data_IF_351365949315
#
_entry.id   IF_351365949315
#
_cell.length_a   1.000
_cell.length_b   1.000
_cell.length_c   1.000
_cell.angle_alpha   90.00
_cell.angle_beta   90.00
_cell.angle_gamma   90.00
#
_symmetry.space_group_name_H-M   'P 1'
#
loop_
_entity.id
_entity.type
_entity.pdbx_description
1 polymer ?
#
# COMPACT_ATOMS: atom_id res chain seq x y z
N UNK A 1 19.10 -6.98 -2.24
CA UNK A 1 19.69 -6.58 -3.19
C UNK A 1 19.39 -4.76 -3.19
N UNK A 2 20.24 -4.22 -3.17
CA UNK A 2 20.46 -3.01 -2.92
C UNK A 2 20.14 -2.08 -4.79
N UNK A 3 19.20 -1.14 -4.98
CA UNK A 3 19.17 -0.52 -5.98
C UNK A 3 19.17 1.15 -5.52
N UNK A 4 20.04 1.97 -6.28
CA UNK A 4 19.98 3.54 -6.15
C UNK A 4 18.75 3.85 -7.19
N UNK A 5 18.26 4.65 -6.44
CA UNK A 5 17.34 5.69 -7.74
C UNK A 5 17.58 7.03 -7.07
N UNK A 6 17.76 7.91 -8.48
CA UNK A 6 17.97 9.46 -8.04
C UNK A 6 16.57 10.05 -8.42
N UNK A 7 16.01 11.11 -7.80
CA UNK A 7 14.84 11.65 -8.35
C UNK A 7 14.95 13.13 -7.83
N UNK A 8 14.77 14.27 -8.82
CA UNK A 8 14.66 15.55 -8.38
C UNK A 8 13.23 16.16 -7.74
N UNK A 9 13.44 16.29 -6.95
CA UNK A 9 12.43 16.73 -6.29
C UNK A 9 11.95 18.27 -5.88
N UNK A 10 11.26 18.87 -5.38
CA UNK A 10 10.96 20.56 -4.69
C UNK A 10 11.67 20.24 -3.57
N UNK A 11 12.18 21.26 -3.49
CA UNK A 11 13.77 21.42 -2.02
C UNK A 11 12.48 22.19 -0.77
N UNK A 12 11.23 22.52 -0.66
CA UNK A 12 10.53 22.62 0.11
C UNK A 12 9.87 21.27 0.56
N UNK A 13 9.99 20.11 0.23
CA UNK A 13 9.18 18.52 0.42
C UNK A 13 10.34 18.37 1.68
N UNK A 14 11.79 18.63 1.98
CA UNK A 14 12.70 18.13 2.62
C UNK A 14 12.90 19.02 4.08
N UNK A 15 12.48 20.42 3.69
CA UNK A 15 13.43 21.24 4.38
C UNK A 15 12.63 21.43 5.90
N UNK A 16 13.49 21.45 6.49
CA UNK A 16 13.55 21.27 7.87
C UNK A 16 13.82 19.78 8.69
N UNK A 17 13.88 18.96 7.67
CA UNK A 17 14.13 17.56 7.77
C UNK A 17 15.62 17.10 8.18
N UNK A 18 16.26 15.89 9.18
CA UNK A 18 17.54 16.28 9.00
C UNK A 18 17.92 14.96 7.75
N UNK A 19 19.22 15.66 7.61
CA UNK A 19 19.75 15.57 6.26
C UNK A 19 20.53 14.59 6.66
N UNK A 20 19.80 13.26 6.79
CA UNK A 20 20.14 11.76 7.62
C UNK A 20 19.56 10.67 6.34
N UNK A 21 20.56 9.95 5.96
CA UNK A 21 19.83 9.00 4.69
C UNK A 21 19.04 8.06 5.65
N UNK A 22 19.12 7.43 6.57
CA UNK A 22 18.32 6.38 7.24
C UNK A 22 17.05 7.61 7.72
N UNK A 23 16.69 9.27 7.60
CA UNK A 23 15.25 9.19 8.18
C UNK A 23 14.52 9.49 6.12
N UNK A 24 15.37 9.48 5.64
CA UNK A 24 14.76 9.63 3.98
C UNK A 24 14.46 8.24 3.71
N UNK A 25 15.01 6.66 4.04
CA UNK A 25 14.86 5.71 3.75
C UNK A 25 13.44 5.19 4.63
N UNK A 26 13.41 6.24 5.44
CA UNK A 26 12.04 5.75 6.54
C UNK A 26 10.69 6.80 5.92
N UNK A 27 10.93 7.50 5.49
CA UNK A 27 9.93 8.37 4.63
C UNK A 27 9.91 7.60 3.33
N UNK A 28 10.87 7.19 2.69
CA UNK A 28 10.63 6.29 1.10
C UNK A 28 9.63 4.98 1.58
N UNK A 29 9.91 4.80 3.05
CA UNK A 29 9.38 3.70 3.33
C UNK A 29 7.52 3.56 3.75
N UNK A 30 7.43 4.54 4.43
CA UNK A 30 6.05 5.36 4.71
C UNK A 30 5.41 5.26 3.21
N UNK A 31 5.98 6.18 2.68
CA UNK A 31 5.12 7.10 1.60
C UNK A 31 4.87 5.97 0.41
N UNK A 32 5.81 4.70 0.14
CA UNK A 32 5.90 3.83 -0.67
C UNK A 32 4.31 2.76 -0.35
N UNK A 33 4.61 2.37 1.25
CA UNK A 33 3.52 1.52 1.76
C UNK A 33 2.06 2.32 1.72
N UNK A 34 2.11 3.71 2.08
CA UNK A 34 0.64 4.45 1.77
C UNK A 34 0.74 4.46 0.01
N UNK A 35 1.50 4.61 -0.81
CA UNK A 35 0.87 4.51 -2.05
C UNK A 35 0.08 3.94 -2.95
N UNK A 36 1.36 2.23 -2.52
CA UNK A 36 0.29 0.72 -2.48
C UNK A 36 -0.67 0.64 -2.17
N UNK A 37 -1.02 1.07 -0.91
CA UNK A 37 -2.44 1.25 -0.60
C UNK A 37 -3.72 1.84 -1.10
N UNK A 38 -3.23 3.01 -1.37
CA UNK A 38 -4.25 4.14 -2.05
C UNK A 38 -4.27 3.61 -3.45
N UNK A 39 -3.33 2.92 -4.13
CA UNK A 39 -3.67 2.46 -5.66
C UNK A 39 -4.22 1.14 -5.87
N UNK A 40 -4.04 0.38 -4.83
CA UNK A 40 -4.68 -1.29 -4.36
C UNK A 40 -6.39 -0.67 -4.57
N UNK A 41 -6.54 0.36 -3.25
CA UNK A 41 -7.67 0.34 -3.47
C UNK A 41 -9.03 1.25 -4.76
N UNK A 42 -8.00 2.53 -5.49
CA UNK A 42 -8.20 2.58 -6.69
C UNK A 42 -8.37 1.76 -7.72
N UNK A 43 -7.42 0.50 -8.11
CA UNK A 43 -7.57 -0.38 -8.74
C UNK A 43 -8.63 -1.39 -8.54
N UNK A 44 -9.72 -1.68 -6.99
CA UNK A 44 -10.76 -2.41 -6.83
C UNK A 44 -11.75 -1.59 -6.92
N UNK A 45 -12.07 0.13 -7.04
CA UNK A 45 -13.13 0.67 -7.60
C UNK A 45 -13.30 0.45 -8.63
N UNK A 46 -12.16 0.63 -9.24
CA UNK A 46 -11.84 0.48 -10.97
C UNK A 46 -12.45 -0.90 -11.35
N UNK A 47 -12.70 -1.88 -10.72
CA UNK A 47 -13.38 -3.23 -11.12
C UNK A 47 -12.20 -3.80 -11.91
N UNK A 48 -10.96 -3.71 -11.62
CA UNK A 48 -10.17 -3.98 -11.94
C UNK A 48 -9.73 -5.92 -11.98
N UNK A 49 -9.35 -5.90 -10.49
CA UNK A 49 -9.44 -7.43 -10.35
C UNK A 49 -10.37 -7.25 -8.27
N UNK A 50 -10.13 -9.00 -7.89
CA UNK A 50 -10.54 -9.14 -6.71
C UNK A 50 -9.52 -8.83 -6.07
N UNK A 51 -9.70 -8.07 -4.28
CA UNK A 51 -9.03 -7.99 -3.51
C UNK A 51 -7.01 -8.98 -3.56
N UNK A 52 -7.84 -9.77 -3.37
CA UNK A 52 -6.32 -11.22 -3.47
C UNK A 52 -5.37 -10.98 -4.70
N UNK A 53 -6.33 -10.64 -5.86
CA UNK A 53 -5.75 -10.63 -7.32
C UNK A 53 -5.07 -9.11 -7.28
N UNK A 54 -5.66 -8.20 -6.70
CA UNK A 54 -4.84 -6.91 -6.83
C UNK A 54 -3.41 -6.89 -5.50
N UNK A 55 -3.79 -7.73 -4.68
CA UNK A 55 -2.75 -7.73 -3.30
C UNK A 55 -1.14 -8.25 -4.06
N UNK A 56 -1.69 -9.35 -4.44
CA UNK A 56 -0.56 -9.98 -5.20
C UNK A 56 0.23 -9.15 -6.46
N UNK A 57 -0.46 -8.25 -6.97
CA UNK A 57 0.45 -7.63 -7.97
C UNK A 57 0.98 -6.55 -7.31
N UNK A 58 0.37 -5.41 -6.11
CA UNK A 58 1.01 -4.33 -5.55
C UNK A 58 1.97 -5.24 -4.58
N UNK A 59 1.88 -6.31 -4.02
CA UNK A 59 3.19 -6.88 -3.00
C UNK A 59 2.56 -6.38 -1.58
N UNK A 60 1.48 -6.26 -1.23
CA UNK A 60 0.80 -5.88 -0.21
C UNK A 60 0.16 -7.32 0.19
N UNK A 61 0.11 -7.32 1.68
CA UNK A 61 -0.84 -8.43 2.31
C UNK A 61 -2.01 -7.74 2.02
N UNK A 62 -2.88 -9.33 1.90
CA UNK A 62 -4.19 -9.03 1.10
C UNK A 62 -5.00 -8.54 2.42
N UNK A 63 -5.40 -8.97 3.66
CA UNK A 63 -5.76 -8.44 5.03
C UNK A 63 -5.25 -7.24 4.99
N UNK A 64 -3.87 -6.14 4.79
CA UNK A 64 -4.06 -4.72 4.68
C UNK A 64 -4.78 -4.01 3.57
N UNK A 65 -4.63 -4.78 2.80
CA UNK A 65 -5.55 -4.22 1.58
C UNK A 65 -7.21 -4.39 2.48
N UNK A 66 -7.76 -4.94 2.12
CA UNK A 66 -9.02 -5.30 3.02
C UNK A 66 -9.26 -4.28 4.43
N UNK A 67 -8.99 -4.47 5.10
CA UNK A 67 -8.98 -3.08 6.02
C UNK A 67 -9.17 -1.91 5.53
N UNK A 68 -8.01 -1.52 4.78
CA UNK A 68 -8.05 -0.35 3.76
C UNK A 68 -9.19 0.18 3.17
N UNK A 69 -9.71 -0.73 2.54
CA UNK A 69 -11.04 -1.01 1.71
C UNK A 69 -12.07 -0.79 2.59
N UNK A 70 -12.16 -1.28 3.60
CA UNK A 70 -13.60 -1.10 4.58
C UNK A 70 -13.84 0.08 5.04
N UNK A 71 -11.72 0.74 5.44
CA UNK A 71 -11.84 2.25 6.39
C UNK A 71 -12.28 3.29 4.92
N UNK A 72 -11.94 3.11 3.50
CA UNK A 72 -12.57 3.90 3.00
C UNK A 72 -13.85 3.39 2.31
N UNK A 73 -14.88 2.86 3.43
CA UNK A 73 -16.17 2.48 3.08
C UNK A 73 -16.70 1.40 1.85
N UNK A 74 -15.67 0.95 1.74
CA UNK A 74 -15.83 -0.51 0.75
C UNK A 74 -15.77 -1.60 1.44
N UNK A 75 -17.36 -2.67 0.87
CA UNK A 75 -17.42 -3.88 1.60
C UNK A 75 -16.60 -4.50 0.47
N UNK A 76 -15.71 -5.12 0.49
CA UNK A 76 -15.35 -6.50 -0.52
C UNK A 76 -15.90 -7.44 -0.52
N UNK A 77 -16.56 -8.00 -1.91
CA UNK A 77 -16.70 -9.80 -1.85
C UNK A 77 -15.99 -10.42 -0.72
N UNK A 78 -16.51 -10.98 -0.14
CA UNK A 78 -15.76 -12.23 0.16
C UNK A 78 -16.37 -13.40 0.22
N UNK A 79 -16.14 -14.36 -0.38
CA UNK A 79 -15.71 -16.14 -0.74
C UNK A 79 -15.78 -16.92 0.66
N UNK A 80 -16.04 -18.19 1.18
CA UNK A 80 -15.58 -18.95 1.96
C UNK A 80 -14.55 -18.74 2.29
N UNK A 81 -13.29 -19.10 1.38
CA UNK A 81 -12.15 -18.90 1.16
C UNK A 81 -11.40 -17.79 2.10
N UNK A 82 -12.38 -16.57 1.54
CA UNK A 82 -11.95 -15.43 2.12
C UNK A 82 -12.45 -15.82 3.51
N UNK A 83 -13.54 -16.04 4.32
CA UNK A 83 -14.00 -16.06 5.63
C UNK A 83 -12.98 -16.98 6.40
N UNK A 84 -12.42 -18.03 5.73
CA UNK A 84 -11.71 -19.12 6.22
C UNK A 84 -10.13 -18.36 6.62
N UNK A 85 -9.73 -17.39 5.30
CA UNK A 85 -8.59 -16.44 5.60
C UNK A 85 -8.66 -15.68 7.33
N UNK A 86 -9.74 -15.20 6.93
CA UNK A 86 -10.32 -13.80 8.29
C UNK A 86 -10.49 -14.58 9.76
N UNK A 87 -10.73 -15.90 9.84
CA UNK A 87 -10.88 -16.52 10.70
C UNK A 87 -9.54 -17.39 11.78
N UNK A 88 -8.76 -17.60 10.80
CA UNK A 88 -7.61 -18.11 11.63
C UNK A 88 -6.56 -17.65 11.96
N UNK A 89 -7.03 -16.07 12.37
CA UNK A 89 -5.97 -15.21 13.08
C UNK A 89 -6.99 -14.78 14.60
#
# INVERSE_FOLDING_TARGET
MEQTITVDIPREWIMGLPEEDLTYKQIFRLGIRQYKIKRAAQLYRDCVGSPGYISEQIGLPKQDLIRELRLCGIEPDFSEETVQEELAE
#
